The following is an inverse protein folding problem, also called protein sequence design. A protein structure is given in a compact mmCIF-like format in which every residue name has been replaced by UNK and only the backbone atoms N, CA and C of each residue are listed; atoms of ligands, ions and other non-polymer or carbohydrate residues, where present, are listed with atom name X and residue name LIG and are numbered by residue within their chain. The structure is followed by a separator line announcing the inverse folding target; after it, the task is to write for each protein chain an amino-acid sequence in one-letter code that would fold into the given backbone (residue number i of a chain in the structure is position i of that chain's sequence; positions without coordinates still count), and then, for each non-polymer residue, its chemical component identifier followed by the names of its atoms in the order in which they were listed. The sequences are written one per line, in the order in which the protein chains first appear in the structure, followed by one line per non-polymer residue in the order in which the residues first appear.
data_IF_877405174084
#
_entry.id   IF_877405174084
#
_cell.length_a   1.000
_cell.length_b   1.000
_cell.length_c   1.000
_cell.angle_alpha   90.00
_cell.angle_beta   90.00
_cell.angle_gamma   90.00
#
_symmetry.space_group_name_H-M   'P 1'
#
loop_
_entity.id
_entity.type
_entity.pdbx_description
1 polymer ?
#
# COMPACT_ATOMS: atom_id res chain seq x y z
N UNK A 1 -11.67 -10.37 63.52
CA UNK A 1 -12.83 -10.00 62.57
C UNK A 1 -12.27 -9.59 61.18
N UNK A 2 -13.14 -9.59 60.43
CA UNK A 2 -12.28 -9.74 58.61
C UNK A 2 -12.06 -8.80 58.09
N UNK A 3 -10.49 -8.40 57.88
CA UNK A 3 -10.10 -7.73 56.87
C UNK A 3 -11.06 -7.37 55.22
N UNK A 4 -11.65 -6.74 55.21
CA UNK A 4 -12.26 -6.86 53.78
C UNK A 4 -11.47 -6.03 52.78
N UNK A 5 -10.75 -6.87 52.35
CA UNK A 5 -9.89 -6.45 50.62
C UNK A 5 -10.77 -6.43 50.06
N UNK A 6 -11.27 -5.03 49.58
CA UNK A 6 -12.15 -4.40 48.28
C UNK A 6 -10.94 -4.56 47.18
N UNK A 7 -10.88 -5.68 46.30
CA UNK A 7 -10.24 -5.34 44.90
C UNK A 7 -11.33 -4.57 44.32
N UNK A 8 -10.10 -3.77 43.76
CA UNK A 8 -11.08 -2.73 42.49
C UNK A 8 -10.41 -3.41 41.22
N UNK A 9 -11.26 -3.93 40.65
CA UNK A 9 -11.11 -4.38 39.73
C UNK A 9 -11.43 -3.42 38.35
N UNK A 10 -10.08 -2.80 37.82
CA UNK A 10 -10.25 -1.67 36.97
C UNK A 10 -10.14 -2.74 35.77
N UNK A 11 -11.11 -2.91 35.01
CA UNK A 11 -11.29 -3.28 33.30
C UNK A 11 -10.75 -2.17 33.09
N UNK A 12 -9.49 -1.94 32.28
CA UNK A 12 -9.02 -1.69 31.29
C UNK A 12 -9.62 -1.79 29.92
N UNK A 13 -10.88 -0.53 29.20
CA UNK A 13 -11.33 -0.48 28.50
C UNK A 13 -10.24 -0.02 27.29
N UNK A 14 -9.75 -1.16 26.85
CA UNK A 14 -8.77 -0.99 25.56
C UNK A 14 -10.15 -0.18 24.80
N UNK A 15 -9.25 0.77 24.15
CA UNK A 15 -10.37 1.65 22.70
C UNK A 15 -9.94 -0.04 21.74
N UNK A 16 -11.03 0.27 21.42
CA UNK A 16 -10.98 -0.44 19.76
C UNK A 16 -9.83 0.26 19.24
N UNK A 17 -9.17 -0.70 18.91
CA UNK A 17 -8.37 -0.38 17.33
C UNK A 17 -8.83 0.29 16.38
N UNK A 18 -8.67 1.67 16.06
CA UNK A 18 -8.95 1.83 14.86
C UNK A 18 -9.01 1.21 13.74
N UNK A 19 -10.09 0.94 13.07
CA UNK A 19 -10.22 0.07 11.84
C UNK A 19 -10.08 1.35 10.86
N UNK A 20 -8.41 2.18 10.61
CA UNK A 20 -8.81 2.29 8.93
C UNK A 20 -8.64 1.66 7.71
N UNK A 21 -10.21 0.94 7.51
CA UNK A 21 -10.00 -0.05 6.33
C UNK A 21 -10.93 0.93 4.85
N UNK A 22 -10.61 2.14 5.43
CA UNK A 22 -11.57 3.22 4.08
C UNK A 22 -10.42 4.00 4.10
N UNK A 23 -9.20 3.70 2.93
CA UNK A 23 -8.08 4.79 2.45
C UNK A 23 -7.35 4.37 1.70
N UNK A 24 -6.43 5.24 0.95
CA UNK A 24 -5.28 4.71 -0.05
C UNK A 24 -4.49 4.02 0.68
N UNK A 25 -4.07 3.20 -0.52
CA UNK A 25 -2.59 2.76 0.07
C UNK A 25 -1.79 3.67 -0.19
N UNK A 26 -0.39 3.88 0.62
CA UNK A 26 0.47 4.89 0.72
C UNK A 26 1.94 4.80 0.77
N UNK A 27 2.32 3.56 1.06
CA UNK A 27 3.36 3.15 1.50
C UNK A 27 4.21 2.43 0.82
N UNK A 28 5.34 2.98 0.12
CA UNK A 28 6.25 2.39 -1.21
C UNK A 28 7.48 2.31 -0.38
N UNK A 29 8.18 1.44 0.24
CA UNK A 29 9.34 1.61 0.57
C UNK A 29 10.88 2.42 0.48
N UNK A 30 10.56 1.83 -1.32
CA UNK A 30 11.84 2.36 -2.00
C UNK A 30 11.66 2.46 -3.38
N UNK A 31 12.09 3.16 -4.14
CA UNK A 31 12.54 2.71 -5.49
C UNK A 31 13.17 3.61 -5.78
N UNK A 32 14.01 2.64 -7.63
CA UNK A 32 15.16 2.59 -7.83
C UNK A 32 14.64 2.85 -9.50
N UNK A 33 15.06 3.54 -10.29
CA UNK A 33 14.71 3.36 -11.69
C UNK A 33 15.72 2.14 -12.39
N UNK A 34 14.53 1.58 -13.09
CA UNK A 34 14.61 0.36 -13.99
C UNK A 34 14.57 -0.99 -13.02
N UNK A 35 14.55 -0.72 -11.60
CA UNK A 35 14.65 -2.07 -10.93
C UNK A 35 12.67 -1.93 -10.27
N UNK A 36 12.10 -3.37 -10.48
CA UNK A 36 10.69 -3.86 -10.00
C UNK A 36 10.78 -4.00 -9.09
N UNK A 37 9.82 -3.19 -8.05
CA UNK A 37 9.56 -3.09 -6.34
C UNK A 37 8.24 -3.99 -6.08
N UNK A 38 8.32 -4.97 -5.61
CA UNK A 38 6.73 -5.62 -5.41
C UNK A 38 6.46 -5.05 -4.23
N UNK A 39 4.90 -4.85 -4.03
CA UNK A 39 4.52 -4.15 -2.69
C UNK A 39 3.34 -5.21 -2.80
N UNK A 40 2.81 -5.82 -1.67
CA UNK A 40 2.02 -6.63 -1.10
C UNK A 40 0.78 -5.43 -0.44
N UNK A 41 -0.50 -5.49 -1.44
CA UNK A 41 -1.87 -4.91 -1.03
C UNK A 41 -3.32 -5.63 -0.24
N UNK A 42 -4.05 -5.18 0.20
CA UNK A 42 -4.68 -5.53 0.97
C UNK A 42 -5.90 -6.09 -0.31
N UNK A 43 -5.88 -5.92 -1.22
CA UNK A 43 -6.89 -6.46 -2.49
C UNK A 43 -6.11 -4.97 -3.43
N UNK A 44 -6.85 -5.45 -4.89
CA UNK A 44 -6.11 -5.05 -5.68
C UNK A 44 -6.84 -3.78 -6.34
N UNK A 45 -7.84 -3.62 -6.39
CA UNK A 45 -8.68 -2.43 -6.80
C UNK A 45 -8.48 -1.14 -5.63
N UNK A 46 -7.90 -1.23 -4.13
CA UNK A 46 -6.98 -0.96 -3.76
C UNK A 46 -6.79 0.73 -4.43
N UNK A 47 -7.12 1.81 -4.09
CA UNK A 47 -6.58 2.90 -4.83
C UNK A 47 -4.93 3.40 -4.05
N UNK A 48 -3.80 3.30 -5.15
CA UNK A 48 -3.06 3.95 -4.21
C UNK A 48 -2.49 5.51 -4.46
N UNK A 49 -2.25 6.16 -2.98
CA UNK A 49 -1.79 7.56 -3.17
C UNK A 49 -0.90 8.19 -3.94
N UNK A 50 0.22 7.40 -4.47
CA UNK A 50 0.96 7.71 -5.34
C UNK A 50 2.44 8.55 -4.84
N UNK A 51 2.54 8.15 -3.26
CA UNK A 51 3.68 8.54 -2.28
C UNK A 51 4.69 7.22 -2.50
N UNK A 52 5.96 7.59 -2.37
CA UNK A 52 7.22 6.80 -2.82
C UNK A 52 8.44 7.20 -2.12
N UNK A 53 8.96 6.09 -1.38
CA UNK A 53 10.43 6.57 -1.25
C UNK A 53 11.61 6.55 -2.13
N UNK A 54 12.35 7.96 -2.34
CA UNK A 54 13.12 7.81 -3.86
C UNK A 54 14.15 8.89 -3.55
N UNK A 55 15.59 8.80 -3.35
CA UNK A 55 16.92 9.17 -3.01
C UNK A 55 16.09 9.69 -1.39
N UNK A 56 15.94 9.13 -0.57
CA UNK A 56 15.99 9.44 0.75
C UNK A 56 14.51 10.13 1.31
N UNK A 57 14.04 10.56 0.24
CA UNK A 57 12.63 11.36 0.29
C UNK A 57 11.61 11.11 -0.26
N UNK A 58 10.55 11.19 0.66
CA UNK A 58 9.11 10.89 0.12
C UNK A 58 8.35 12.09 -0.74
N UNK A 59 8.16 11.47 -2.14
CA UNK A 59 7.97 11.84 -2.96
C UNK A 59 6.34 11.19 -3.80
N UNK A 60 5.98 12.12 -4.25
CA UNK A 60 4.72 11.91 -4.83
C UNK A 60 5.03 11.50 -6.62
N UNK A 61 4.95 10.79 -7.15
CA UNK A 61 5.17 10.25 -8.35
C UNK A 61 4.45 10.92 -9.54
N UNK A 62 3.28 11.12 -9.24
CA UNK A 62 2.98 12.61 -10.30
C UNK A 62 3.28 13.77 -10.39
N UNK A 63 4.48 14.34 -9.22
CA UNK A 63 5.16 15.53 -9.39
C UNK A 63 6.61 15.12 -10.12
N UNK A 64 6.78 13.91 -10.07
CA UNK A 64 8.25 13.03 -10.96
C UNK A 64 7.87 12.56 -12.04
N UNK A 65 6.74 12.07 -12.24
CA UNK A 65 6.50 11.39 -13.63
C UNK A 65 5.93 12.51 -14.61
N UNK A 66 6.22 12.24 -15.71
CA UNK A 66 5.36 12.97 -17.17
C UNK A 66 4.55 11.64 -18.14
N UNK A 67 5.02 10.51 -17.88
CA UNK A 67 3.94 9.42 -18.09
C UNK A 67 3.85 8.30 -17.49
N UNK A 68 2.78 8.03 -17.11
CA UNK A 68 1.91 6.55 -16.39
C UNK A 68 1.88 5.53 -17.61
N UNK A 69 2.41 4.39 -17.03
CA UNK A 69 1.80 3.05 -17.85
C UNK A 69 0.99 2.49 -16.94
N UNK A 70 -0.21 1.80 -17.29
CA UNK A 70 -1.06 0.85 -16.26
C UNK A 70 -0.91 0.06 -16.48
N UNK A 71 -0.41 -1.45 -16.62
CA UNK A 71 -0.97 -2.54 -17.02
C UNK A 71 -2.19 -3.33 -16.40
N UNK A 72 -2.34 -4.13 -17.28
CA UNK A 72 -3.94 -5.14 -16.73
C UNK A 72 -3.60 -5.47 -15.56
N UNK A 73 -4.22 -6.08 -14.86
CA UNK A 73 -4.62 -6.92 -13.47
C UNK A 73 -4.76 -8.12 -14.15
N UNK A 74 -3.49 -9.17 -14.11
CA UNK A 74 -3.65 -10.31 -14.09
C UNK A 74 -3.54 -11.51 -12.59
N UNK A 75 -4.44 -12.07 -12.74
CA UNK A 75 -4.74 -12.86 -11.74
C UNK A 75 -4.47 -14.54 -12.11
N UNK A 76 -4.14 -15.02 -11.14
CA UNK A 76 -3.30 -16.58 -11.13
C UNK A 76 -4.87 -17.31 -10.53
N UNK A 77 -5.30 -16.61 -9.14
CA UNK A 77 -6.97 -17.13 -8.51
C UNK A 77 -7.24 -15.34 -7.61
N UNK A 78 -8.20 -15.48 -7.51
CA UNK A 78 -9.18 -14.38 -6.90
C UNK A 78 -8.16 -14.02 -5.96
N UNK A 79 -7.42 -14.97 -5.07
CA UNK A 79 -6.19 -14.70 -3.88
C UNK A 79 -5.23 -14.07 -4.24
N UNK A 80 -4.43 -14.02 -5.51
CA UNK A 80 -3.15 -13.58 -5.75
C UNK A 80 -3.29 -13.04 -7.75
N UNK A 81 -3.65 -12.00 -7.41
CA UNK A 81 -3.23 -11.23 -8.45
C UNK A 81 -2.45 -9.93 -8.59
N UNK A 82 -1.73 -9.21 -9.75
CA UNK A 82 -0.60 -8.48 -10.48
C UNK A 82 -1.35 -7.55 -10.32
N UNK A 83 -0.91 -6.22 -10.63
CA UNK A 83 -0.81 -5.24 -11.36
C UNK A 83 0.51 -4.54 -11.40
N UNK A 84 0.94 -4.09 -12.39
CA UNK A 84 2.28 -3.24 -12.28
C UNK A 84 2.02 -1.83 -13.42
N UNK A 85 2.40 -1.10 -12.22
CA UNK A 85 2.32 0.18 -13.07
C UNK A 85 3.81 0.64 -13.20
N UNK A 86 4.14 1.66 -13.85
CA UNK A 86 5.48 2.01 -14.82
C UNK A 86 5.25 3.70 -14.50
N UNK A 87 5.98 4.33 -13.77
CA UNK A 87 6.23 5.97 -14.24
C UNK A 87 7.77 6.54 -14.43
N UNK A 88 7.04 7.47 -15.97
CA UNK A 88 8.17 7.66 -16.33
C UNK A 88 8.72 9.19 -16.49
N UNK A 89 10.07 9.34 -16.63
CA UNK A 89 10.08 11.32 -15.98
C UNK A 89 9.71 11.37 -17.25
N UNK A 90 10.04 11.13 -18.40
CA UNK A 90 9.99 11.89 -19.70
C UNK A 90 8.54 11.39 -20.17
N UNK A 91 8.02 12.24 -21.61
CA UNK A 91 6.59 11.86 -21.92
C UNK A 91 7.27 10.62 -23.08
N UNK A 92 8.37 10.80 -24.03
CA UNK A 92 8.52 10.26 -24.65
C UNK A 92 8.61 8.23 -24.32
N UNK A 93 8.66 8.26 -22.98
CA UNK A 93 9.37 7.05 -22.26
C UNK A 93 10.58 6.06 -22.70
N UNK A 94 10.99 6.99 -22.76
CA UNK A 94 12.86 6.77 -23.09
C UNK A 94 13.57 6.41 -22.47
N UNK A 95 13.59 6.89 -20.84
CA UNK A 95 14.36 6.92 -19.90
C UNK A 95 13.31 5.32 -19.23
N UNK A 96 14.16 4.99 -18.12
CA UNK A 96 14.16 3.88 -17.57
C UNK A 96 13.18 4.38 -16.49
N UNK A 97 12.14 3.55 -16.66
CA UNK A 97 10.94 3.77 -15.32
C UNK A 97 11.02 3.50 -14.03
N UNK A 98 10.44 4.00 -12.97
CA UNK A 98 10.08 3.48 -11.63
C UNK A 98 9.23 2.50 -11.96
N UNK A 99 8.86 1.14 -11.50
CA UNK A 99 8.69 0.31 -11.62
C UNK A 99 7.66 -0.56 -10.12
N UNK A 100 6.74 -0.40 -10.20
CA UNK A 100 5.70 -1.20 -9.18
C UNK A 100 5.08 -2.12 -9.40
N UNK A 101 5.44 -3.35 -8.78
CA UNK A 101 3.99 -4.38 -8.67
C UNK A 101 3.35 -4.47 -7.97
N UNK A 102 1.91 -4.08 -7.72
CA UNK A 102 1.12 -4.89 -6.87
C UNK A 102 1.01 -6.02 -6.72
N UNK A 103 1.00 -6.58 -5.44
CA UNK A 103 0.53 -8.26 -5.33
C UNK A 103 -0.44 -7.92 -4.20
N UNK A 104 -1.60 -8.77 -4.62
CA UNK A 104 -2.49 -9.22 -3.69
C UNK A 104 -4.21 -9.98 -3.88
N UNK A 105 -4.98 -10.20 -3.27
CA UNK A 105 -6.02 -10.43 -3.69
C UNK A 105 -6.91 -9.35 -4.75
N UNK A 106 -8.21 -10.04 -5.75
CA UNK A 106 -8.08 -9.43 -6.34
C UNK A 106 -9.35 -8.22 -6.09
N UNK A 107 -10.16 -8.57 -4.69
CA UNK A 107 -11.16 -7.57 -4.33
C UNK A 107 -10.64 -8.24 -2.67
N UNK A 108 -11.31 -6.79 -1.48
CA UNK A 108 -11.47 -7.05 -0.48
C UNK A 108 -12.30 -8.49 -0.12
N UNK A 109 -11.75 -9.28 0.85
CA UNK A 109 -12.47 -10.13 1.01
C UNK A 109 -13.32 -9.98 2.29
N UNK A 110 -14.39 -10.33 1.63
CA UNK A 110 -15.39 -10.14 2.45
C UNK A 110 -15.36 -11.07 3.97
N UNK A 111 -15.31 -10.63 5.02
CA UNK A 111 -15.43 -11.34 6.00
C UNK A 111 -16.71 -12.01 6.73
#
# INVERSE_FOLDING_TARGET
MRVKAAICLMLAALPPLASAEDGEYCVIPKLVLGVPTTVEVPYIDKPFCGMALIDSHYVRLSEISKATEEGLVSCASDASCIKTLRYYRDEAKSTEPYIIIFQGPRHRKSA
#
